data_IF_125017458314
#
_entry.id   IF_125017458314
#
_cell.length_a   1.000
_cell.length_b   1.000
_cell.length_c   1.000
_cell.angle_alpha   90.00
_cell.angle_beta   90.00
_cell.angle_gamma   90.00
#
_symmetry.space_group_name_H-M   'P 1'
#
loop_
_entity.id
_entity.type
_entity.pdbx_description
1 polymer ?
#
# COMPACT_ATOMS: atom_id res chain seq x y z
N UNK A 1 -1.46 85.43 -36.82
CA UNK A 1 -1.27 84.89 -35.61
C UNK A 1 0.05 84.51 -35.63
N UNK A 2 1.21 84.86 -34.69
CA UNK A 2 2.50 84.32 -34.66
C UNK A 2 2.57 82.94 -34.17
N UNK A 3 1.39 82.19 -33.42
CA UNK A 3 1.82 80.92 -32.56
C UNK A 3 1.22 80.03 -33.80
N UNK A 4 1.97 79.22 -33.54
CA UNK A 4 1.71 78.01 -34.43
C UNK A 4 1.10 76.48 -33.45
N UNK A 5 0.84 75.60 -34.20
CA UNK A 5 0.04 74.36 -33.78
C UNK A 5 -1.37 75.14 -32.61
N UNK A 6 -1.69 75.44 -33.15
CA UNK A 6 -3.22 75.53 -32.87
C UNK A 6 -2.85 76.97 -30.92
N UNK A 7 -2.04 77.67 -31.22
CA UNK A 7 -1.72 78.52 -29.91
C UNK A 7 -2.59 79.51 -30.12
N UNK A 8 -3.05 79.89 -28.81
CA UNK A 8 -4.07 81.33 -28.71
C UNK A 8 -2.64 82.58 -28.09
N UNK A 9 -2.12 83.27 -29.54
CA UNK A 9 -1.70 84.53 -29.22
C UNK A 9 -2.77 85.54 -28.23
N UNK A 10 -2.00 86.23 -27.20
CA UNK A 10 -2.32 87.15 -26.65
C UNK A 10 -0.98 88.52 -26.76
N UNK A 11 -1.25 89.52 -26.73
CA UNK A 11 -0.39 90.85 -27.52
C UNK A 11 0.04 91.34 -25.98
N UNK A 12 0.95 91.45 -25.54
CA UNK A 12 1.14 92.62 -24.63
C UNK A 12 2.47 93.83 -25.35
N UNK A 13 1.72 94.87 -25.55
CA UNK A 13 2.45 96.02 -25.74
C UNK A 13 2.99 95.50 -27.38
N UNK A 14 4.57 95.73 -27.13
CA UNK A 14 5.02 95.99 -28.49
C UNK A 14 5.50 93.90 -28.67
N UNK A 15 5.10 93.10 -27.85
CA UNK A 15 5.57 92.11 -27.66
C UNK A 15 4.12 91.18 -27.33
N UNK A 16 4.40 89.87 -28.15
CA UNK A 16 3.28 88.93 -27.79
C UNK A 16 3.58 87.39 -27.14
N UNK A 17 2.47 86.67 -26.65
CA UNK A 17 3.02 85.36 -26.11
C UNK A 17 1.74 84.64 -26.34
N UNK A 18 2.79 83.51 -27.02
CA UNK A 18 2.22 81.96 -26.86
C UNK A 18 1.39 81.42 -26.03
N UNK A 19 0.09 81.25 -25.85
CA UNK A 19 -0.38 79.94 -24.94
C UNK A 19 -0.82 78.97 -25.82
N UNK A 20 0.23 77.84 -25.65
CA UNK A 20 0.45 76.54 -26.53
C UNK A 20 -0.54 76.03 -25.62
N UNK A 21 -1.23 74.82 -26.98
CA UNK A 21 -2.04 73.23 -26.41
C UNK A 21 -1.40 72.90 -25.43
N UNK A 22 -1.79 71.61 -24.60
CA UNK A 22 -1.35 70.83 -23.93
C UNK A 22 -0.24 70.21 -24.19
N UNK A 23 0.89 69.78 -24.19
CA UNK A 23 1.85 69.09 -24.62
C UNK A 23 2.92 69.49 -25.53
N UNK A 24 1.95 70.76 -26.27
CA UNK A 24 3.44 71.81 -27.42
C UNK A 24 4.27 72.86 -26.68
N UNK A 25 4.84 73.09 -26.96
CA UNK A 25 6.36 73.49 -26.06
C UNK A 25 7.12 74.37 -27.35
N UNK A 26 7.77 75.66 -26.77
CA UNK A 26 8.74 76.43 -27.61
C UNK A 26 7.69 77.78 -27.29
N UNK A 27 8.50 78.92 -27.79
CA UNK A 27 8.25 80.41 -27.82
C UNK A 27 7.12 80.90 -28.68
N UNK A 28 7.17 79.38 -29.53
CA UNK A 28 5.24 80.34 -30.92
C UNK A 28 5.27 78.55 -31.31
N UNK A 29 5.12 77.95 -30.06
CA UNK A 29 4.16 76.41 -29.90
C UNK A 29 4.58 75.72 -31.47
N UNK A 30 6.08 76.10 -31.54
CA UNK A 30 6.95 75.00 -32.94
C UNK A 30 7.15 73.40 -32.31
N UNK A 31 7.04 73.19 -31.03
CA UNK A 31 7.58 72.32 -30.61
C UNK A 31 6.46 71.25 -30.32
N UNK A 32 6.11 70.26 -31.31
CA UNK A 32 5.42 69.03 -31.08
C UNK A 32 5.27 68.37 -29.78
N UNK A 33 4.31 67.42 -29.35
CA UNK A 33 4.49 66.60 -28.11
C UNK A 33 5.89 65.52 -28.20
N UNK A 34 6.11 65.25 -29.79
CA UNK A 34 7.32 64.10 -30.35
C UNK A 34 8.25 64.51 -30.54
N UNK A 35 8.59 65.92 -30.40
CA UNK A 35 10.01 66.81 -30.84
C UNK A 35 11.06 66.09 -30.54
N UNK A 36 11.02 65.59 -28.80
CA UNK A 36 11.91 65.15 -28.02
C UNK A 36 11.92 63.45 -27.73
N UNK A 37 11.24 62.59 -28.99
CA UNK A 37 10.56 61.35 -28.80
C UNK A 37 10.58 60.92 -27.26
N UNK A 38 8.83 61.26 -26.71
CA UNK A 38 8.53 60.76 -25.35
C UNK A 38 8.43 58.96 -25.46
N UNK A 39 8.61 58.95 -26.06
CA UNK A 39 8.48 57.10 -26.10
C UNK A 39 9.82 56.51 -25.79
N UNK A 40 9.85 55.20 -24.81
CA UNK A 40 10.86 54.58 -24.40
C UNK A 40 11.45 53.15 -25.20
N UNK A 41 12.53 52.86 -24.75
CA UNK A 41 12.44 50.99 -25.47
C UNK A 41 12.37 51.22 -27.26
N UNK A 42 12.82 52.46 -27.40
CA UNK A 42 12.61 52.73 -29.43
C UNK A 42 10.99 52.79 -29.74
N UNK A 43 10.25 53.65 -28.95
CA UNK A 43 9.15 53.38 -29.61
C UNK A 43 8.87 54.42 -30.48
N UNK A 44 7.76 54.41 -31.26
CA UNK A 44 7.71 55.46 -32.59
C UNK A 44 6.62 56.32 -31.85
N UNK A 45 7.08 57.44 -31.82
CA UNK A 45 5.98 58.48 -31.34
C UNK A 45 4.88 59.31 -32.92
N UNK A 46 4.03 59.03 -32.09
CA UNK A 46 3.13 60.21 -33.20
C UNK A 46 2.19 61.36 -32.56
N UNK A 47 1.75 62.13 -33.33
CA UNK A 47 0.70 63.38 -32.48
C UNK A 47 -0.17 62.40 -32.53
N UNK A 48 -1.09 62.50 -31.34
CA UNK A 48 -2.49 62.29 -31.62
C UNK A 48 -3.42 63.45 -30.77
N UNK A 49 -3.98 64.53 -31.44
CA UNK A 49 -5.19 65.20 -30.74
C UNK A 49 -3.80 66.37 -29.97
N UNK A 50 -4.26 67.23 -28.47
CA UNK A 50 -3.13 67.71 -27.62
C UNK A 50 -2.12 66.75 -26.75
N UNK A 51 -1.76 65.94 -28.04
CA UNK A 51 -0.40 65.12 -27.10
C UNK A 51 -0.05 64.10 -27.99
N UNK A 52 0.85 63.01 -27.42
CA UNK A 52 1.29 61.83 -28.01
C UNK A 52 1.11 60.54 -27.96
N UNK A 53 1.30 59.72 -28.86
CA UNK A 53 0.95 58.35 -28.63
C UNK A 53 2.02 58.23 -29.16
N UNK A 54 2.45 56.65 -28.38
CA UNK A 54 4.08 55.97 -28.65
C UNK A 54 3.11 54.29 -29.21
N UNK A 55 3.75 54.35 -30.50
CA UNK A 55 3.98 52.66 -30.90
C UNK A 55 4.61 51.89 -30.55
N UNK A 56 4.77 51.09 -29.39
CA UNK A 56 5.95 50.23 -28.73
C UNK A 56 6.32 48.99 -29.46
N UNK A 57 7.32 48.86 -29.59
CA UNK A 57 7.73 47.41 -30.04
C UNK A 57 8.10 46.50 -29.32
N UNK A 58 7.56 45.39 -29.60
CA UNK A 58 7.68 43.97 -28.87
C UNK A 58 8.63 43.53 -28.26
N UNK A 59 8.88 43.15 -26.34
CA UNK A 59 8.32 43.14 -26.11
C UNK A 59 7.46 44.22 -24.78
N UNK A 60 7.87 45.42 -25.23
CA UNK A 60 7.28 46.58 -24.57
C UNK A 60 5.67 47.49 -24.52
N UNK A 61 5.04 47.17 -23.42
CA UNK A 61 4.12 48.39 -23.28
C UNK A 61 4.00 49.16 -22.25
N UNK A 62 2.48 50.20 -22.28
CA UNK A 62 2.60 51.38 -21.36
C UNK A 62 2.05 52.51 -22.16
N UNK A 63 2.28 54.27 -21.57
CA UNK A 63 2.02 55.54 -22.39
C UNK A 63 3.14 55.92 -22.93
N UNK A 64 4.19 55.30 -22.22
CA UNK A 64 5.65 55.43 -23.09
C UNK A 64 6.34 54.25 -23.76
N UNK A 65 5.88 53.30 -23.57
CA UNK A 65 6.62 51.78 -23.62
C UNK A 65 8.01 51.69 -22.71
N UNK A 66 7.49 51.61 -21.27
CA UNK A 66 8.46 52.02 -20.36
C UNK A 66 8.18 50.44 -19.59
N UNK A 67 7.07 49.86 -19.88
CA UNK A 67 6.65 48.47 -18.97
C UNK A 67 6.84 47.49 -19.99
N UNK A 68 7.55 46.29 -19.61
CA UNK A 68 7.49 45.33 -20.26
C UNK A 68 6.87 44.13 -19.26
N UNK A 69 6.95 42.55 -19.78
CA UNK A 69 6.04 41.59 -19.12
C UNK A 69 6.40 41.33 -17.73
N UNK A 70 7.84 41.50 -17.29
CA UNK A 70 8.42 41.28 -16.33
C UNK A 70 8.24 42.64 -15.33
N UNK A 71 7.96 43.65 -15.45
CA UNK A 71 8.23 44.98 -14.77
C UNK A 71 7.41 45.14 -13.72
N UNK A 72 6.43 44.16 -13.31
CA UNK A 72 5.37 43.99 -11.77
C UNK A 72 5.93 42.81 -10.50
N UNK A 73 7.05 42.01 -11.79
CA UNK A 73 7.53 40.72 -11.11
C UNK A 73 6.19 39.55 -10.98
N UNK A 74 6.32 38.88 -11.97
CA UNK A 74 4.74 38.34 -11.85
C UNK A 74 5.36 37.07 -11.05
N UNK A 75 6.08 36.68 -10.93
CA UNK A 75 6.63 35.61 -10.37
C UNK A 75 6.89 35.64 -8.94
N UNK A 76 6.20 34.59 -8.43
CA UNK A 76 5.86 34.47 -6.88
C UNK A 76 7.40 33.48 -6.47
N UNK A 77 7.31 33.66 -4.95
CA UNK A 77 8.51 32.56 -4.66
C UNK A 77 10.02 32.81 -4.90
N UNK A 78 9.83 34.45 -5.14
CA UNK A 78 11.63 34.92 -5.51
C UNK A 78 11.97 34.27 -6.74
N UNK A 79 10.78 33.28 -7.83
CA UNK A 79 11.17 33.30 -9.13
C UNK A 79 11.90 34.76 -9.74
N UNK A 80 12.09 33.70 -11.14
CA UNK A 80 12.93 35.07 -11.67
C UNK A 80 12.68 34.97 -13.15
N UNK A 81 11.94 36.46 -13.61
CA UNK A 81 11.13 36.61 -14.49
C UNK A 81 12.19 36.91 -15.09
N UNK A 82 11.51 36.02 -16.79
CA UNK A 82 12.43 36.49 -18.06
C UNK A 82 11.03 36.27 -19.01
N UNK A 83 11.12 37.67 -20.01
CA UNK A 83 10.71 38.42 -21.11
C UNK A 83 10.84 37.23 -22.12
N UNK A 84 9.96 36.83 -23.17
CA UNK A 84 9.34 35.23 -23.50
C UNK A 84 8.36 36.41 -24.47
N UNK A 85 8.35 36.93 -25.71
CA UNK A 85 7.76 37.29 -26.89
C UNK A 85 7.01 39.02 -26.26
N UNK A 86 5.56 38.09 -26.26
CA UNK A 86 4.51 39.43 -25.71
C UNK A 86 3.96 39.14 -24.44
N UNK A 87 4.71 38.08 -23.69
CA UNK A 87 4.60 37.11 -22.51
C UNK A 87 5.90 37.45 -21.54
N UNK A 88 5.57 36.64 -20.30
CA UNK A 88 6.69 36.17 -19.72
C UNK A 88 6.76 35.16 -19.48
N UNK A 89 8.02 34.28 -18.73
CA UNK A 89 8.59 33.07 -17.97
C UNK A 89 8.68 32.97 -16.98
N UNK A 90 8.22 32.22 -15.93
CA UNK A 90 8.97 32.53 -14.68
C UNK A 90 10.02 31.37 -14.60
N UNK A 91 11.34 31.35 -14.14
CA UNK A 91 12.33 30.31 -13.66
C UNK A 91 11.82 30.04 -11.71
N UNK A 92 11.40 29.18 -11.63
CA UNK A 92 10.73 28.70 -10.35
C UNK A 92 12.45 28.65 -9.53
N UNK A 93 12.22 29.14 -8.25
CA UNK A 93 13.41 28.51 -7.46
C UNK A 93 12.60 27.03 -6.75
N UNK A 94 13.53 26.40 -7.12
CA UNK A 94 13.32 24.64 -5.95
C UNK A 94 13.28 25.32 -4.75
N UNK A 95 11.80 24.74 -3.68
CA UNK A 95 10.44 23.69 -4.51
C UNK A 95 9.70 24.15 -5.09
N UNK A 96 9.28 25.74 -5.39
CA UNK A 96 8.60 26.11 -6.20
C UNK A 96 8.16 25.50 -6.83
N UNK A 97 6.85 25.86 -7.48
CA UNK A 97 6.50 24.98 -8.99
C UNK A 97 5.43 26.13 -9.30
N UNK A 98 4.66 25.78 -10.47
CA UNK A 98 3.40 26.65 -10.99
C UNK A 98 3.96 27.52 -12.15
N UNK A 99 3.22 28.20 -13.04
CA UNK A 99 3.32 28.97 -13.82
C UNK A 99 4.19 30.39 -13.59
N UNK A 100 3.80 31.03 -12.23
CA UNK A 100 4.50 31.93 -11.38
C UNK A 100 4.87 31.51 -10.60
N UNK A 101 5.26 30.32 -10.23
CA UNK A 101 6.13 29.48 -9.07
C UNK A 101 5.13 29.77 -7.45
N UNK A 102 4.05 29.97 -8.05
CA UNK A 102 2.70 30.26 -6.59
C UNK A 102 2.63 28.69 -5.97
N UNK A 103 2.65 27.73 -6.39
CA UNK A 103 2.57 26.51 -5.85
C UNK A 103 4.00 25.74 -4.98
N UNK A 104 3.43 25.65 -3.29
CA UNK A 104 3.89 24.97 -2.18
C UNK A 104 3.83 23.73 -2.38
N UNK A 105 4.58 23.04 -1.78
CA UNK A 105 5.02 21.74 -2.46
C UNK A 105 3.85 21.03 -0.51
N UNK A 106 3.90 21.91 0.06
CA UNK A 106 3.20 21.67 1.06
C UNK A 106 2.07 22.22 1.86
N UNK A 107 1.23 22.86 0.59
CA UNK A 107 0.54 23.91 0.52
C UNK A 107 -1.12 22.74 0.64
N UNK A 108 -1.14 21.71 0.27
CA UNK A 108 -2.45 20.86 0.60
C UNK A 108 -1.79 19.67 1.65
N UNK A 109 -0.83 20.14 2.56
CA UNK A 109 -0.23 18.72 3.00
C UNK A 109 -0.47 17.55 2.38
N UNK A 110 0.52 17.15 1.68
CA UNK A 110 0.63 15.92 1.25
C UNK A 110 1.10 14.26 1.97
N UNK A 111 1.51 14.43 3.25
CA UNK A 111 1.41 13.99 4.24
C UNK A 111 0.52 13.17 4.75
N UNK A 112 0.25 11.79 4.76
CA UNK A 112 -0.67 11.20 5.57
C UNK A 112 -0.35 11.02 6.74
N UNK A 113 -1.70 10.12 6.95
CA UNK A 113 -2.15 9.44 8.69
C UNK A 113 -1.65 11.00 10.00
N UNK A 114 -1.86 11.91 9.59
CA UNK A 114 -1.35 13.34 10.38
C UNK A 114 -0.02 13.75 10.09
N UNK A 115 0.84 13.29 9.79
CA UNK A 115 1.98 13.79 9.19
C UNK A 115 2.22 15.25 8.88
N UNK A 116 3.26 15.62 9.17
CA UNK A 116 3.91 17.34 9.02
C UNK A 116 4.45 17.57 7.86
N UNK A 117 4.41 18.06 6.89
CA UNK A 117 4.44 18.56 5.76
C UNK A 117 5.77 19.72 6.05
N UNK A 118 6.97 19.25 5.84
CA UNK A 118 8.00 20.73 5.75
C UNK A 118 8.27 20.95 4.39
N UNK A 119 9.04 21.89 3.45
CA UNK A 119 9.88 22.42 2.63
C UNK A 119 11.36 22.48 2.70
N UNK A 120 11.38 21.70 1.87
CA UNK A 120 13.07 21.18 1.69
C UNK A 120 13.76 21.63 0.33
N UNK A 121 14.84 22.27 0.44
CA UNK A 121 15.21 22.09 -1.30
C UNK A 121 15.14 21.01 -2.41
N UNK A 122 14.86 19.91 -2.37
CA UNK A 122 14.52 19.16 -3.62
C UNK A 122 12.82 18.93 -3.52
N UNK A 123 12.02 19.60 -2.30
CA UNK A 123 10.47 19.38 -2.47
C UNK A 123 10.32 19.41 -0.97
N UNK A 124 9.22 18.26 -0.54
CA UNK A 124 8.69 18.26 0.78
C UNK A 124 9.84 17.31 2.12
N UNK A 125 9.27 17.24 2.85
CA UNK A 125 9.40 16.36 3.85
C UNK A 125 8.21 16.11 4.68
N UNK A 126 8.12 14.68 5.11
CA UNK A 126 6.57 14.33 5.56
C UNK A 126 7.25 14.09 7.01
N UNK A 127 7.41 14.32 7.90
CA UNK A 127 7.26 14.08 9.31
C UNK A 127 6.18 13.29 9.62
N UNK A 128 6.70 11.80 9.96
CA UNK A 128 5.72 10.55 10.58
C UNK A 128 5.49 10.83 11.66
N UNK A 129 4.34 10.65 11.99
CA UNK A 129 3.97 9.97 13.70
C UNK A 129 4.04 8.81 13.56
N UNK A 130 4.60 8.04 14.70
CA UNK A 130 4.46 6.41 15.16
C UNK A 130 3.34 6.11 15.14
N UNK A 131 3.23 5.11 14.63
CA UNK A 131 4.10 3.88 14.00
C UNK A 131 4.08 4.22 12.35
N UNK A 132 3.45 5.44 11.86
CA UNK A 132 3.92 5.61 10.52
C UNK A 132 5.09 5.58 9.84
N UNK A 133 5.88 5.12 8.19
CA UNK A 133 6.44 5.66 7.89
C UNK A 133 6.34 5.68 6.24
N UNK A 134 7.23 6.04 5.38
CA UNK A 134 7.19 5.96 3.94
C UNK A 134 7.51 7.19 3.69
N UNK A 135 7.39 8.00 2.41
CA UNK A 135 7.73 9.65 2.30
C UNK A 135 6.50 10.29 2.68
N UNK A 136 5.42 9.73 2.04
CA UNK A 136 4.23 10.51 2.50
C UNK A 136 3.51 9.76 3.97
N UNK A 137 4.28 9.50 4.68
CA UNK A 137 3.45 8.51 5.71
C UNK A 137 2.58 7.65 5.93
N UNK A 138 2.30 6.88 4.46
CA UNK A 138 1.83 5.59 3.83
C UNK A 138 1.96 4.47 4.17
N UNK A 139 2.52 3.84 5.04
CA UNK A 139 3.48 2.48 5.80
C UNK A 139 2.49 2.58 6.82
N UNK A 140 2.28 1.61 7.29
CA UNK A 140 2.14 0.97 9.09
C UNK A 140 3.28 0.21 9.00
N UNK A 141 3.66 -0.28 10.41
CA UNK A 141 4.40 -1.64 10.68
C UNK A 141 3.61 -3.31 9.86
N UNK A 142 2.62 -2.78 9.48
CA UNK A 142 2.40 -4.22 8.94
C UNK A 142 2.15 -4.16 7.37
N UNK A 143 2.59 -2.78 6.80
CA UNK A 143 1.93 -2.64 5.01
C UNK A 143 2.90 -3.77 4.38
N UNK A 144 4.16 -4.03 4.74
CA UNK A 144 4.88 -5.25 4.50
C UNK A 144 5.31 -6.72 4.52
N UNK A 145 3.63 -6.71 5.49
CA UNK A 145 3.41 -8.11 6.30
C UNK A 145 4.67 -8.91 6.59
N UNK A 146 5.53 -8.66 7.76
CA UNK A 146 6.28 -8.89 8.25
C UNK A 146 6.32 -10.35 8.89
N UNK A 147 5.20 -10.84 9.25
CA UNK A 147 4.71 -11.93 9.56
C UNK A 147 4.90 -12.90 8.36
N UNK A 148 5.87 -14.32 8.72
CA UNK A 148 5.73 -15.51 8.00
C UNK A 148 4.99 -16.37 8.28
N UNK A 149 4.95 -17.67 7.12
CA UNK A 149 4.31 -18.81 7.53
C UNK A 149 2.39 -18.36 8.05
N UNK A 150 2.13 -17.84 6.87
CA UNK A 150 0.71 -17.37 7.47
C UNK A 150 0.55 -16.48 8.49
N UNK A 151 0.93 -16.11 9.42
CA UNK A 151 1.17 -14.96 9.83
C UNK A 151 0.05 -13.92 10.25
N UNK A 152 -0.47 -13.78 10.93
CA UNK A 152 -1.49 -12.31 10.75
C UNK A 152 -0.89 -11.48 11.23
N UNK A 153 -0.53 -10.05 10.57
CA UNK A 153 0.22 -8.70 11.02
C UNK A 153 -1.20 -8.14 11.77
N UNK A 154 -0.72 -7.69 12.98
CA UNK A 154 -1.53 -6.45 13.81
C UNK A 154 -0.67 -5.46 14.42
N UNK A 155 -1.10 -4.16 13.84
CA UNK A 155 -0.57 -3.03 14.16
C UNK A 155 -0.43 -3.29 15.98
N UNK A 156 0.65 -2.71 16.71
CA UNK A 156 0.55 -2.25 18.59
C UNK A 156 1.60 -1.98 18.98
N UNK A 157 0.85 -0.27 19.74
CA UNK A 157 1.46 0.62 19.95
C UNK A 157 2.46 1.40 18.56
N UNK A 158 3.52 1.17 18.98
CA UNK A 158 4.51 1.89 17.52
C UNK A 158 5.51 0.53 17.26
N UNK A 159 4.15 -0.47 16.78
CA UNK A 159 5.55 -2.05 16.40
C UNK A 159 4.37 -2.62 15.50
N UNK A 160 4.87 -3.94 14.92
CA UNK A 160 3.61 -4.63 14.73
C UNK A 160 3.67 -6.34 15.85
N UNK A 161 2.77 -6.81 15.50
CA UNK A 161 2.19 -8.01 16.39
C UNK A 161 1.86 -9.17 15.10
N UNK A 162 2.35 -9.95 15.57
CA UNK A 162 2.29 -11.15 14.53
C UNK A 162 1.66 -12.43 15.59
N UNK A 163 0.47 -13.20 14.84
CA UNK A 163 -0.53 -14.36 15.61
C UNK A 163 -0.03 -14.94 14.08
N UNK A 164 0.52 -15.99 15.06
CA UNK A 164 0.76 -17.29 14.35
C UNK A 164 0.54 -18.38 14.17
N UNK A 165 0.32 -19.07 12.98
CA UNK A 165 -0.59 -20.45 12.99
C UNK A 165 0.45 -21.70 13.82
N UNK A 166 -0.59 -22.20 14.39
CA UNK A 166 0.43 -23.61 14.33
C UNK A 166 0.64 -24.08 13.62
N UNK A 167 2.11 -24.78 13.25
CA UNK A 167 3.06 -25.24 14.72
C UNK A 167 4.27 -23.81 14.33
N UNK A 168 3.75 -22.94 14.13
CA UNK A 168 4.89 -21.79 13.94
C UNK A 168 4.99 -20.68 15.33
N UNK A 169 5.94 -20.40 15.41
CA UNK A 169 6.40 -19.30 16.44
C UNK A 169 7.46 -17.90 16.32
N UNK A 170 7.62 -17.49 17.52
CA UNK A 170 8.78 -16.08 16.80
C UNK A 170 7.74 -15.03 17.16
N UNK A 171 8.41 -14.02 16.95
CA UNK A 171 8.04 -12.75 17.22
C UNK A 171 7.55 -12.17 15.41
N UNK A 172 7.99 -12.96 14.55
CA UNK A 172 7.71 -12.85 12.91
C UNK A 172 6.81 -14.22 12.47
N UNK A 173 6.88 -15.54 13.49
CA UNK A 173 6.43 -16.76 13.03
C UNK A 173 7.35 -17.62 12.36
N UNK A 174 8.62 -17.23 12.52
CA UNK A 174 9.64 -17.44 11.42
C UNK A 174 10.25 -19.30 12.14
N UNK A 175 9.52 -19.32 13.52
CA UNK A 175 10.09 -20.47 13.95
C UNK A 175 9.26 -21.59 14.04
N UNK A 176 9.45 -22.70 13.64
CA UNK A 176 8.56 -23.98 13.87
C UNK A 176 8.65 -24.91 15.04
N UNK A 177 7.72 -25.58 15.83
CA UNK A 177 7.68 -26.09 16.52
C UNK A 177 8.38 -27.21 16.62
N UNK A 178 8.58 -27.76 15.12
CA UNK A 178 9.72 -29.23 15.17
C UNK A 178 11.20 -29.03 15.93
N UNK A 179 10.66 -29.11 17.15
CA UNK A 179 11.94 -29.37 18.15
C UNK A 179 12.27 -30.51 18.56
N UNK A 180 13.79 -30.77 18.92
CA UNK A 180 14.14 -32.46 19.45
C UNK A 180 13.08 -33.29 20.66
N UNK A 181 12.14 -32.43 21.10
CA UNK A 181 11.61 -32.54 22.41
C UNK A 181 10.14 -33.12 21.94
N UNK A 182 9.53 -33.35 20.58
CA UNK A 182 8.15 -33.53 20.25
C UNK A 182 8.30 -34.50 20.35
N UNK A 183 9.16 -35.19 19.16
CA UNK A 183 9.28 -36.72 19.64
C UNK A 183 10.14 -37.36 19.75
N UNK A 184 9.66 -38.08 20.70
CA UNK A 184 10.39 -38.58 21.89
C UNK A 184 11.28 -39.76 20.96
N UNK A 185 11.18 -40.85 20.04
CA UNK A 185 11.72 -41.52 19.22
C UNK A 185 11.59 -41.41 17.92
N UNK A 186 11.81 -40.39 17.25
CA UNK A 186 11.48 -39.84 16.12
C UNK A 186 11.81 -38.51 15.66
N UNK A 187 12.08 -38.31 14.12
CA UNK A 187 12.00 -37.37 13.63
C UNK A 187 11.40 -36.06 13.58
N UNK A 188 10.94 -34.89 13.85
CA UNK A 188 9.44 -34.09 13.50
C UNK A 188 9.79 -33.64 12.39
N UNK A 189 8.41 -33.61 11.36
CA UNK A 189 8.67 -33.28 9.95
C UNK A 189 7.03 -32.04 10.37
N UNK A 190 7.75 -30.63 9.37
CA UNK A 190 6.58 -30.18 9.31
C UNK A 190 5.72 -30.34 8.21
N UNK A 191 4.26 -30.77 7.91
CA UNK A 191 3.73 -30.82 6.80
C UNK A 191 2.33 -29.30 6.80
N UNK A 192 2.65 -28.81 5.74
CA UNK A 192 1.80 -27.84 5.84
C UNK A 192 1.66 -26.73 7.15
N UNK A 193 -0.09 -27.11 7.74
CA UNK A 193 -0.22 -26.10 8.91
C UNK A 193 -0.25 -27.21 9.70
N UNK A 194 0.14 -28.44 9.98
CA UNK A 194 0.40 -29.53 11.15
C UNK A 194 1.85 -29.64 11.07
N UNK A 195 2.35 -30.94 12.11
CA UNK A 195 3.84 -31.06 12.01
C UNK A 195 3.29 -32.87 12.76
N UNK A 196 4.10 -33.84 11.47
CA UNK A 196 3.98 -35.76 12.47
C UNK A 196 5.66 -35.67 12.78
N UNK A 197 5.34 -36.44 13.91
CA UNK A 197 6.84 -37.47 14.11
C UNK A 197 6.55 -38.34 12.98
N UNK A 198 7.25 -38.66 12.61
CA UNK A 198 8.45 -39.99 11.83
C UNK A 198 9.28 -41.01 12.78
N UNK A 199 8.64 -41.62 13.24
CA UNK A 199 8.97 -42.54 14.49
C UNK A 199 10.68 -43.67 13.90
N UNK A 200 11.20 -43.63 14.92
CA UNK A 200 12.46 -44.95 14.64
C UNK A 200 11.75 -46.03 14.73
N UNK A 201 12.77 -46.84 14.30
CA UNK A 201 12.50 -48.42 14.19
C UNK A 201 11.97 -48.79 15.59
N UNK A 202 11.16 -49.81 16.02
CA UNK A 202 10.90 -50.08 16.94
C UNK A 202 9.94 -49.21 17.96
N UNK A 203 9.53 -48.05 17.21
CA UNK A 203 8.47 -47.01 18.24
C UNK A 203 7.48 -46.92 17.77
N UNK A 204 6.40 -46.31 18.40
CA UNK A 204 4.84 -45.81 17.84
C UNK A 204 4.60 -44.75 18.58
N UNK A 205 3.03 -44.47 18.87
CA UNK A 205 2.13 -42.97 18.70
C UNK A 205 2.70 -42.01 18.51
N UNK A 206 1.81 -40.94 18.54
CA UNK A 206 1.64 -39.54 17.73
C UNK A 206 3.43 -38.71 18.10
N UNK A 207 3.83 -39.18 19.19
CA UNK A 207 5.30 -38.50 19.44
C UNK A 207 6.28 -39.49 19.79
N UNK A 208 6.23 -40.84 19.26
CA UNK A 208 6.74 -42.02 19.19
C UNK A 208 7.43 -42.03 20.64
N UNK A 209 6.22 -42.14 21.43
CA UNK A 209 6.47 -42.66 23.06
C UNK A 209 6.18 -43.89 23.40
N UNK A 210 5.99 -44.51 22.56
CA UNK A 210 5.60 -46.43 22.65
C UNK A 210 6.71 -46.95 22.31
N UNK A 211 6.69 -47.83 23.12
CA UNK A 211 7.98 -49.02 22.27
C UNK A 211 6.94 -49.80 21.68
N UNK A 212 7.03 -50.49 20.42
CA UNK A 212 6.48 -51.56 20.04
C UNK A 212 7.32 -53.12 20.61
N UNK A 213 6.24 -53.41 21.94
CA UNK A 213 6.02 -54.99 22.05
C UNK A 213 6.23 -55.46 21.46
N UNK A 214 6.66 -56.60 20.55
CA UNK A 214 7.06 -58.43 19.74
C UNK A 214 5.50 -58.74 20.56
N UNK A 215 5.17 -58.57 21.63
CA UNK A 215 4.47 -59.85 22.29
C UNK A 215 3.11 -59.48 22.51
N UNK A 216 2.67 -59.48 21.16
CA UNK A 216 0.96 -59.98 20.86
C UNK A 216 0.87 -61.48 20.08
N UNK A 217 0.81 -62.25 21.45
CA UNK A 217 0.28 -63.55 21.00
C UNK A 217 -0.94 -63.62 20.65
N UNK A 218 -1.20 -63.56 18.71
CA UNK A 218 -2.31 -63.90 18.13
C UNK A 218 -2.07 -64.47 16.80
N UNK A 219 -2.12 -65.42 16.69
CA UNK A 219 -2.16 -66.47 15.56
C UNK A 219 -2.39 -66.28 14.33
N UNK A 220 -1.00 -66.17 12.94
CA UNK A 220 -1.62 -65.63 11.60
C UNK A 220 -2.49 -66.70 10.95
N UNK A 221 -3.89 -66.07 11.30
CA UNK A 221 -4.96 -67.08 9.81
C UNK A 221 -5.55 -65.55 9.55
N UNK A 222 -5.23 -65.14 8.59
CA UNK A 222 -5.21 -63.98 7.65
C UNK A 222 -6.95 -64.09 7.15
N UNK A 223 -7.35 -62.65 6.15
CA UNK A 223 -6.85 -61.20 6.98
C UNK A 223 -7.81 -60.91 7.33
N UNK A 224 -8.22 -59.25 7.98
CA UNK A 224 -8.95 -57.81 7.07
C UNK A 224 -8.16 -56.86 7.23
N UNK A 225 -7.62 -55.81 6.62
CA UNK A 225 -7.65 -54.84 6.67
C UNK A 225 -8.84 -53.79 6.90
N UNK A 226 -10.53 -54.74 7.57
CA UNK A 226 -11.12 -53.89 8.23
C UNK A 226 -11.16 -54.00 9.29
N UNK A 227 -10.91 -53.72 10.12
CA UNK A 227 -10.70 -54.09 11.76
C UNK A 227 -12.92 -53.15 12.39
N UNK A 228 -12.53 -51.99 11.35
CA UNK A 228 -14.02 -51.60 11.44
C UNK A 228 -15.33 -52.37 11.48
N UNK A 229 -15.41 -53.20 10.65
CA UNK A 229 -16.13 -54.86 10.45
C UNK A 229 -16.05 -55.92 10.81
N UNK A 230 -15.23 -56.05 11.59
CA UNK A 230 -15.15 -57.31 12.28
C UNK A 230 -15.66 -56.60 13.74
N UNK A 231 -14.89 -56.04 14.69
CA UNK A 231 -15.17 -55.87 16.04
C UNK A 231 -16.33 -54.71 15.87
N UNK A 232 -16.78 -53.95 15.41
CA UNK A 232 -17.61 -53.13 15.56
C UNK A 232 -19.27 -53.42 15.08
N UNK A 233 -19.01 -54.32 14.16
CA UNK A 233 -20.22 -55.23 13.47
C UNK A 233 -20.32 -56.49 13.75
N UNK A 234 -19.52 -57.29 14.36
CA UNK A 234 -20.01 -58.11 15.11
C UNK A 234 -20.31 -57.71 17.27
N UNK A 235 -19.92 -56.92 17.29
CA UNK A 235 -20.54 -56.30 18.30
C UNK A 235 -22.08 -56.15 18.02
N UNK A 236 -22.22 -55.22 17.23
CA UNK A 236 -23.20 -54.54 16.74
C UNK A 236 -24.64 -55.67 16.20
N UNK A 237 -23.64 -56.94 15.49
CA UNK A 237 -24.76 -58.27 15.33
C UNK A 237 -24.85 -59.07 16.38
N UNK A 238 -24.33 -59.08 17.33
CA UNK A 238 -24.64 -59.86 18.83
C UNK A 238 -25.94 -59.38 19.43
N UNK A 239 -25.56 -57.90 19.69
CA UNK A 239 -26.67 -57.12 20.67
C UNK A 239 -27.95 -57.40 19.47
N UNK A 240 -28.41 -56.84 17.79
CA UNK A 240 -29.35 -57.16 17.31
C UNK A 240 -29.82 -58.41 16.78
N UNK A 241 -29.17 -59.29 16.88
CA UNK A 241 -29.71 -60.75 16.77
C UNK A 241 -29.25 -61.72 17.91
N UNK A 242 -28.86 -61.18 18.70
CA UNK A 242 -28.90 -62.12 20.46
C UNK A 242 -30.10 -63.16 20.54
N UNK A 243 -31.49 -62.63 20.15
CA UNK A 243 -32.43 -63.44 19.29
C UNK A 243 -33.01 -63.01 18.26
N UNK A 244 -34.16 -63.71 17.65
CA UNK A 244 -34.92 -63.47 16.42
C UNK A 244 -36.10 -62.96 16.48
N UNK A 245 -35.43 -61.14 15.70
CA UNK A 245 -36.71 -60.10 16.03
C UNK A 245 -37.50 -60.46 15.69
N UNK A 246 -39.54 -60.88 16.15
CA UNK A 246 -40.43 -61.15 15.77
C UNK A 246 -41.43 -60.10 14.36
N UNK A 247 -41.03 -58.54 14.93
CA UNK A 247 -41.15 -57.46 13.35
C UNK A 247 -39.90 -56.83 13.03
N UNK A 248 -40.02 -56.42 12.08
CA UNK A 248 -39.39 -55.79 10.96
C UNK A 248 -39.26 -54.49 12.05
N UNK A 249 -40.11 -53.70 12.66
CA UNK A 249 -40.34 -52.43 13.64
C UNK A 249 -38.91 -52.74 15.23
N UNK A 250 -39.13 -53.81 15.30
CA UNK A 250 -38.03 -54.24 16.70
C UNK A 250 -37.06 -54.56 16.18
N UNK A 251 -36.60 -54.85 15.23
CA UNK A 251 -35.16 -55.18 14.51
C UNK A 251 -34.40 -53.93 14.13
N UNK A 252 -35.34 -53.09 13.43
CA UNK A 252 -34.70 -51.13 13.27
C UNK A 252 -34.60 -50.82 14.59
N UNK A 253 -35.49 -50.85 15.75
CA UNK A 253 -35.10 -50.41 17.54
C UNK A 253 -33.61 -50.68 18.01
N UNK A 254 -33.56 -52.40 17.89
CA UNK A 254 -32.37 -53.07 18.49
C UNK A 254 -31.21 -52.59 17.45
N UNK A 255 -31.23 -52.27 16.30
CA UNK A 255 -30.40 -51.65 15.62
C UNK A 255 -29.73 -50.07 15.80
N UNK A 256 -30.49 -49.18 16.30
CA UNK A 256 -30.54 -47.60 16.61
C UNK A 256 -29.99 -48.23 18.22
N UNK A 257 -30.25 -49.02 19.24
CA UNK A 257 -29.95 -49.02 20.22
C UNK A 257 -28.02 -49.90 20.29
N UNK A 258 -27.97 -50.43 19.89
CA UNK A 258 -27.01 -50.59 19.13
C UNK A 258 -25.98 -50.50 18.78
N UNK A 259 -26.36 -49.59 17.89
CA UNK A 259 -25.43 -48.36 17.32
C UNK A 259 -24.95 -47.13 18.28
N UNK A 260 -26.12 -46.88 19.30
CA UNK A 260 -26.17 -45.65 20.38
C UNK A 260 -24.99 -46.40 21.52
N UNK A 261 -24.89 -47.87 21.63
CA UNK A 261 -24.12 -48.16 22.47
C UNK A 261 -22.61 -48.15 22.25
N UNK A 262 -22.45 -47.53 21.46
CA UNK A 262 -20.93 -48.05 20.79
C UNK A 262 -20.43 -46.70 21.48
N UNK A 263 -19.06 -46.68 22.21
CA UNK A 263 -19.06 -45.16 22.69
C UNK A 263 -17.55 -44.75 22.09
N UNK A 264 -17.15 -43.85 22.24
CA UNK A 264 -16.07 -42.79 21.85
C UNK A 264 -14.64 -43.54 21.97
N UNK A 265 -14.59 -44.65 23.27
CA UNK A 265 -13.37 -45.54 23.45
C UNK A 265 -13.39 -46.74 22.57
N UNK A 266 -14.59 -47.02 21.95
CA UNK A 266 -14.69 -48.18 21.03
C UNK A 266 -14.25 -47.91 20.18
N UNK A 267 -14.66 -46.69 19.42
CA UNK A 267 -13.90 -46.64 18.11
C UNK A 267 -12.67 -46.17 18.16
N UNK A 268 -11.91 -45.58 19.14
CA UNK A 268 -10.95 -45.07 19.07
C UNK A 268 -9.86 -46.40 19.30
N UNK A 269 -10.30 -47.57 20.04
CA UNK A 269 -9.59 -48.72 20.15
C UNK A 269 -9.93 -49.13 18.87
N UNK A 270 -10.84 -49.51 18.07
CA UNK A 270 -10.78 -50.17 16.98
C UNK A 270 -9.86 -48.97 15.70
N UNK A 271 -10.27 -47.85 15.75
CA UNK A 271 -9.14 -46.94 14.94
C UNK A 271 -7.53 -47.20 15.08
N UNK A 272 -7.30 -47.51 16.54
CA UNK A 272 -5.65 -47.79 16.75
C UNK A 272 -5.32 -48.97 16.27
N UNK A 273 -6.26 -50.02 16.16
CA UNK A 273 -6.11 -51.79 16.19
C UNK A 273 -5.90 -51.50 14.47
N UNK A 274 -6.70 -50.62 13.58
CA UNK A 274 -6.51 -50.81 12.10
C UNK A 274 -4.66 -50.19 11.90
N UNK A 275 -4.78 -48.83 12.62
CA UNK A 275 -3.20 -48.63 12.48
C UNK A 275 -1.81 -49.31 12.61
N UNK A 276 -2.58 -50.08 13.58
CA UNK A 276 -1.12 -51.47 13.94
C UNK A 276 -1.25 -52.35 13.31
N UNK A 277 -2.25 -52.77 12.46
CA UNK A 277 -2.11 -53.88 11.90
C UNK A 277 -1.81 -53.64 10.44
N UNK A 278 -1.84 -52.45 9.79
CA UNK A 278 -1.73 -52.08 8.68
C UNK A 278 -0.03 -52.02 8.62
N UNK A 279 0.15 -50.87 10.21
CA UNK A 279 2.09 -51.15 10.09
C UNK A 279 2.60 -52.12 10.21
N UNK A 280 1.96 -53.41 10.72
CA UNK A 280 2.90 -54.29 10.94
C UNK A 280 2.78 -55.02 9.41
N UNK A 281 1.49 -54.99 8.64
CA UNK A 281 1.54 -55.40 7.29
C UNK A 281 2.65 -54.99 6.34
N UNK A 282 3.15 -53.61 6.35
CA UNK A 282 4.04 -52.63 6.04
C UNK A 282 5.27 -53.36 6.27
N UNK A 283 5.77 -53.28 7.80
CA UNK A 283 6.91 -53.98 8.15
C UNK A 283 7.62 -55.19 7.51
N UNK A 284 6.07 -55.84 7.34
CA UNK A 284 6.51 -57.53 7.36
C UNK A 284 6.45 -58.00 5.66
N UNK A 285 6.29 -56.93 4.72
CA UNK A 285 6.23 -56.50 3.50
C UNK A 285 5.12 -57.72 3.28
N UNK A 286 4.03 -57.81 3.83
CA UNK A 286 3.02 -58.67 3.38
C UNK A 286 3.56 -60.37 3.76
N UNK A 287 4.31 -60.49 4.33
CA UNK A 287 4.27 -61.91 4.68
C UNK A 287 3.43 -62.80 5.36
N UNK A 288 2.98 -61.84 6.46
CA UNK A 288 1.40 -62.71 7.08
C UNK A 288 0.48 -62.75 6.42
N UNK A 289 0.30 -62.56 4.72
CA UNK A 289 -0.89 -62.98 3.78
C UNK A 289 -0.52 -63.66 3.17
N UNK A 290 0.31 -64.79 3.25
CA UNK A 290 0.46 -65.85 2.27
C UNK A 290 -0.86 -67.20 2.92
N UNK A 291 -1.40 -66.72 2.06
CA UNK A 291 -2.40 -68.52 1.86
C UNK A 291 -1.69 -69.68 1.37
N UNK A 292 -0.50 -69.88 1.00
CA UNK A 292 0.40 -71.12 0.91
C UNK A 292 0.51 -71.90 1.52
N UNK A 293 -0.72 -72.70 1.94
CA UNK A 293 -0.44 -73.55 2.05
C UNK A 293 -1.65 -74.89 2.20
#
# INVERSE_FOLDING_TARGET
NPCLNDGTCTVKGNSFKCDCPRSFSGDRCEEDPCTSNPCLNAGVCSVNGNGFKCACWTPFFGERCEEDPCTSNPCQNYGNCTVLGNSYKCACREPFFGEKCEEDPCATNPCLNDGTCTVKENGFKCDCPRPFSGDRCEEDPCTSNPCLNDGTCTVKGNSFKCDCPRPFSGDRCEEGICNDYICVHGKCEIIGKYYRCRCDVGFTGLRCEDRIETKSEYPPHSPDLNPLDFFLWGYIKQRVYATSPPTLQELRNRITDACASVSPAMLYNVQREVQSRVQMCIVSEGHHFEHDR
#
